data_IF_249875095399
#
_entry.id   IF_249875095399
#
_cell.length_a   1.000
_cell.length_b   1.000
_cell.length_c   1.000
_cell.angle_alpha   90.00
_cell.angle_beta   90.00
_cell.angle_gamma   90.00
#
_symmetry.space_group_name_H-M   'P 1'
#
loop_
_entity.id
_entity.type
_entity.pdbx_description
1 polymer ?
#
# COMPACT_ATOMS: atom_id res chain seq x y z
N UNK A 1 -14.72 2.77 -2.93
CA UNK A 1 -13.60 2.47 -3.55
C UNK A 1 -12.20 3.00 -2.90
N UNK A 2 -11.60 2.12 -1.85
CA UNK A 2 -10.16 2.21 -1.27
C UNK A 2 -9.45 2.21 -1.99
N UNK A 3 -8.31 3.31 -2.64
CA UNK A 3 -7.24 2.90 -3.34
C UNK A 3 -6.19 2.16 -2.24
N UNK A 4 -5.67 1.20 -2.27
CA UNK A 4 -4.37 0.82 -1.36
C UNK A 4 -3.18 0.54 -2.44
N UNK A 5 -2.06 1.13 -2.17
CA UNK A 5 -0.67 0.99 -2.61
C UNK A 5 0.31 0.39 -1.90
N UNK A 6 0.94 -0.38 -2.48
CA UNK A 6 1.83 -1.43 -1.51
C UNK A 6 3.23 -1.34 -2.32
N UNK A 7 4.46 -1.16 -1.36
CA UNK A 7 5.60 -0.61 -2.24
C UNK A 7 6.51 -1.76 -1.21
N UNK A 8 7.58 -2.21 -1.26
CA UNK A 8 8.45 -3.06 -0.83
C UNK A 8 9.02 -1.77 0.23
N UNK A 9 9.28 -2.38 1.64
CA UNK A 9 10.14 -1.84 2.72
C UNK A 9 11.97 -2.22 2.17
N UNK A 10 12.25 -1.14 2.58
CA UNK A 10 13.76 -0.91 2.36
C UNK A 10 14.72 -1.67 3.33
N UNK A 11 13.72 -2.46 4.54
CA UNK A 11 14.24 -2.67 6.06
C UNK A 11 15.33 -3.95 5.39
N UNK A 12 16.42 -3.25 6.09
CA UNK A 12 17.77 -4.29 6.04
C UNK A 12 17.54 -5.25 6.81
N UNK A 13 16.87 -6.56 7.03
CA UNK A 13 16.79 -7.60 8.06
C UNK A 13 17.99 -8.49 7.71
N UNK A 14 19.01 -8.43 8.18
CA UNK A 14 20.64 -9.72 8.38
C UNK A 14 21.66 -9.50 9.02
N UNK A 15 21.14 -9.08 11.11
CA UNK A 15 22.09 -9.41 11.41
C UNK A 15 21.64 -10.02 12.96
N UNK A 16 21.14 -11.50 12.83
CA UNK A 16 21.48 -11.94 13.89
C UNK A 16 23.09 -13.25 14.01
N UNK A 17 23.45 -12.65 14.32
CA UNK A 17 24.53 -13.39 15.07
C UNK A 17 25.83 -12.34 16.82
N UNK A 18 25.64 -13.50 17.28
CA UNK A 18 25.76 -13.54 18.70
C UNK A 18 27.13 -12.54 18.82
N UNK A 19 26.50 -11.41 20.50
CA UNK A 19 27.77 -11.25 21.02
C UNK A 19 28.23 -11.81 21.14
N UNK A 20 29.51 -12.15 21.51
CA UNK A 20 30.92 -12.09 22.69
C UNK A 20 31.85 -10.74 22.36
N UNK A 21 31.87 -10.34 23.60
CA UNK A 21 32.87 -9.12 23.52
C UNK A 21 34.41 -9.28 23.62
N UNK A 22 34.67 -8.77 22.75
CA UNK A 22 36.61 -8.73 22.85
C UNK A 22 36.38 -7.37 22.48
N UNK A 23 37.32 -6.66 23.41
CA UNK A 23 37.67 -5.01 23.30
C UNK A 23 38.98 -4.39 22.91
N UNK A 24 39.77 -4.12 22.18
CA UNK A 24 40.95 -4.13 21.79
C UNK A 24 41.17 -2.42 20.47
N UNK A 25 41.46 -1.76 21.39
CA UNK A 25 41.92 -0.53 20.95
C UNK A 25 41.92 0.66 19.41
N UNK A 26 42.16 2.00 19.52
CA UNK A 26 41.48 2.45 18.12
C UNK A 26 42.84 2.96 17.01
N UNK A 27 42.01 2.99 15.74
CA UNK A 27 42.26 3.80 15.07
C UNK A 27 41.54 3.26 13.69
N UNK A 28 40.80 4.23 12.65
CA UNK A 28 40.17 4.32 11.49
C UNK A 28 39.21 3.56 11.70
N UNK A 29 38.48 5.35 12.23
CA UNK A 29 37.20 5.46 11.87
C UNK A 29 37.20 6.66 11.68
N UNK A 30 36.81 6.85 10.43
CA UNK A 30 36.19 8.50 9.52
C UNK A 30 35.76 7.85 8.27
N UNK A 31 36.40 6.58 7.44
CA UNK A 31 36.23 6.58 5.96
C UNK A 31 34.93 5.57 5.54
N UNK A 32 34.43 4.43 6.42
CA UNK A 32 33.55 3.40 6.25
C UNK A 32 32.10 4.24 7.55
N UNK A 33 32.15 5.73 7.51
CA UNK A 33 31.20 6.30 8.46
C UNK A 33 30.44 6.69 7.51
N UNK A 34 31.01 7.43 6.21
CA UNK A 34 30.24 8.06 5.33
C UNK A 34 29.37 6.86 4.11
N UNK A 35 30.21 6.04 3.84
CA UNK A 35 29.75 4.77 3.13
C UNK A 35 28.09 4.39 4.12
N UNK A 36 28.04 4.43 5.34
CA UNK A 36 27.05 4.11 6.08
C UNK A 36 25.80 5.12 6.41
N UNK A 37 26.18 6.44 5.91
CA UNK A 37 25.17 7.25 6.03
C UNK A 37 24.62 7.93 4.42
N UNK A 38 25.01 7.38 3.37
CA UNK A 38 24.60 6.72 2.35
C UNK A 38 23.67 5.47 2.27
N UNK A 39 22.75 6.03 3.64
CA UNK A 39 21.13 5.55 3.31
C UNK A 39 21.32 6.06 1.86
N UNK A 40 20.49 5.38 0.92
CA UNK A 40 19.68 5.69 -0.08
C UNK A 40 18.55 6.09 0.66
N UNK A 41 18.65 7.28 0.71
CA UNK A 41 17.68 8.75 1.06
C UNK A 41 16.99 8.72 0.18
N UNK A 42 15.57 7.45 -0.24
CA UNK A 42 14.61 7.59 -0.96
C UNK A 42 13.68 8.55 -0.38
N UNK A 43 14.48 10.05 -0.16
CA UNK A 43 13.67 11.13 0.04
C UNK A 43 12.79 11.64 -1.37
N UNK A 44 12.45 10.94 -2.16
CA UNK A 44 11.06 11.39 -2.84
C UNK A 44 9.89 9.63 -2.29
N UNK A 45 9.41 9.53 -0.98
CA UNK A 45 8.60 9.38 -0.20
C UNK A 45 7.43 9.86 -1.13
N UNK A 46 6.83 8.32 -1.62
CA UNK A 46 5.46 8.53 -2.38
C UNK A 46 3.99 9.05 -1.71
N UNK A 47 3.70 10.22 -1.50
CA UNK A 47 2.96 10.83 -0.67
C UNK A 47 1.42 10.68 -1.36
N UNK A 48 1.84 11.75 -2.67
CA UNK A 48 0.82 11.55 -3.42
C UNK A 48 1.48 10.97 -5.13
N UNK A 49 0.33 11.44 -5.55
CA UNK A 49 0.06 10.67 -7.10
C UNK A 49 0.84 10.93 -8.14
N UNK A 50 1.03 12.59 -8.14
CA UNK A 50 2.07 13.11 -8.65
C UNK A 50 3.83 12.49 -8.10
N UNK A 51 3.83 12.26 -6.72
CA UNK A 51 5.24 12.24 -6.59
C UNK A 51 5.67 10.78 -7.39
N UNK A 52 4.43 9.89 -7.64
CA UNK A 52 4.35 8.35 -8.26
C UNK A 52 4.57 8.92 -10.14
N UNK A 53 4.05 9.87 -10.71
CA UNK A 53 4.09 9.90 -11.60
C UNK A 53 5.60 10.94 -12.51
N UNK A 54 6.32 11.34 -10.89
CA UNK A 54 7.70 12.41 -11.36
C UNK A 54 8.47 11.15 -10.99
N UNK A 55 8.33 9.89 -10.38
CA UNK A 55 9.30 9.20 -9.95
C UNK A 55 9.77 7.90 -11.21
N UNK A 56 10.73 7.20 -11.03
CA UNK A 56 10.88 6.05 -11.47
C UNK A 56 9.89 4.71 -11.32
N UNK A 57 9.09 4.78 -10.44
CA UNK A 57 8.44 3.41 -9.80
C UNK A 57 7.61 3.05 -10.97
N UNK A 58 8.11 1.38 -11.27
CA UNK A 58 7.23 0.86 -12.05
C UNK A 58 5.53 0.54 -11.32
N UNK A 59 4.28 0.73 -11.83
CA UNK A 59 2.97 0.99 -11.61
C UNK A 59 2.76 -0.17 -11.80
N UNK A 60 2.09 -1.53 -11.14
CA UNK A 60 0.95 -2.54 -11.26
C UNK A 60 -0.15 -2.33 -10.85
N UNK A 61 -1.36 -3.26 -11.56
CA UNK A 61 -2.63 -3.26 -11.32
C UNK A 61 -3.29 -4.61 -11.38
N UNK A 62 -4.11 -5.29 -11.26
CA UNK A 62 -5.11 -5.97 -11.64
C UNK A 62 -5.60 -6.28 -12.71
N UNK A 63 -5.36 -7.57 -13.50
CA UNK A 63 -6.59 -7.24 -14.94
C UNK A 63 -7.66 -7.47 -14.90
N UNK A 64 -8.82 -7.15 -14.90
CA UNK A 64 -10.10 -7.13 -15.47
C UNK A 64 -10.69 -6.37 -14.20
N UNK A 65 -10.12 -4.99 -13.57
CA UNK A 65 -11.31 -5.00 -12.30
C UNK A 65 -11.10 -3.51 -12.55
N UNK A 66 -12.18 -3.03 -11.85
CA UNK A 66 -12.51 -1.85 -11.79
C UNK A 66 -11.30 -0.57 -11.90
N UNK A 67 -9.91 -0.99 -11.47
CA UNK A 67 -9.17 0.09 -11.21
C UNK A 67 -8.06 0.02 -12.68
N UNK A 68 -8.34 -1.02 -13.48
CA UNK A 68 -8.02 -0.94 -15.09
C UNK A 68 -9.19 -0.03 -15.59
N UNK A 69 -10.43 -0.16 -15.48
CA UNK A 69 -11.27 0.15 -16.52
C UNK A 69 -11.60 1.70 -16.09
N UNK A 70 -10.72 2.01 -14.33
CA UNK A 70 -10.89 3.53 -13.85
C UNK A 70 -9.68 4.55 -15.08
N UNK A 71 -8.52 3.99 -14.94
CA UNK A 71 -7.26 4.02 -15.12
C UNK A 71 -7.06 4.51 -16.81
N UNK A 72 -7.89 3.87 -17.24
CA UNK A 72 -8.46 3.38 -19.06
C UNK A 72 -9.38 4.42 -19.16
N UNK A 73 -10.46 4.83 -18.55
CA UNK A 73 -11.46 5.87 -19.07
C UNK A 73 -10.98 7.11 -18.54
N UNK A 74 -10.51 6.99 -17.79
CA UNK A 74 -10.22 8.47 -17.33
C UNK A 74 -9.73 9.69 -18.12
N UNK A 75 -10.25 11.37 -18.20
CA UNK A 75 -9.68 12.22 -18.69
C UNK A 75 -8.75 12.94 -17.73
N UNK A 76 -8.94 12.21 -16.51
CA UNK A 76 -7.56 13.61 -15.73
C UNK A 76 -6.38 13.35 -16.31
N UNK A 77 -5.53 14.34 -16.77
CA UNK A 77 -3.94 13.93 -17.24
C UNK A 77 -3.21 13.44 -16.17
N UNK A 78 -3.40 13.30 -15.12
CA UNK A 78 -2.52 12.54 -13.88
C UNK A 78 -2.78 11.25 -13.81
N UNK A 79 -4.14 10.63 -14.51
CA UNK A 79 -4.74 8.87 -14.53
C UNK A 79 -3.97 8.57 -15.72
N UNK A 80 -4.50 9.47 -16.94
CA UNK A 80 -3.61 9.01 -17.95
C UNK A 80 -1.90 8.82 -17.93
N UNK A 81 -1.44 10.04 -17.32
CA UNK A 81 0.47 9.60 -17.28
C UNK A 81 0.58 7.99 -16.67
N UNK A 82 -0.26 7.63 -15.51
CA UNK A 82 -0.65 6.45 -14.68
C UNK A 82 -0.75 5.42 -15.88
N UNK A 83 -1.66 5.31 -16.42
CA UNK A 83 -2.24 4.95 -17.20
C UNK A 83 -1.07 4.17 -18.30
N UNK A 84 -0.33 5.27 -18.87
CA UNK A 84 0.81 5.14 -19.94
C UNK A 84 2.08 4.27 -19.26
N UNK A 85 2.29 4.54 -17.97
CA UNK A 85 3.36 4.14 -17.28
C UNK A 85 2.76 2.52 -16.97
N UNK A 86 1.95 2.39 -16.69
CA UNK A 86 1.31 0.78 -16.63
C UNK A 86 1.55 -0.33 -17.63
N UNK A 87 0.78 0.60 -19.33
CA UNK A 87 0.88 -0.42 -20.19
C UNK A 87 2.31 0.37 -20.69
N UNK A 88 3.29 1.06 -20.63
CA UNK A 88 4.67 0.87 -20.88
C UNK A 88 5.38 -0.53 -19.88
N UNK A 89 5.05 -0.43 -18.85
CA UNK A 89 5.48 -2.08 -17.63
C UNK A 89 5.01 -3.12 -17.84
N UNK A 90 3.88 -2.88 -18.85
CA UNK A 90 3.44 -4.33 -18.89
C UNK A 90 2.97 -4.85 -17.47
N UNK A 91 2.64 -4.10 -16.60
CA UNK A 91 2.67 -4.56 -14.95
C UNK A 91 1.14 -5.11 -14.80
N UNK A 92 0.19 -6.07 -15.35
CA UNK A 92 -0.87 -5.94 -15.12
C UNK A 92 -0.42 -7.46 -15.27
N UNK A 93 -1.61 -7.98 -13.64
CA UNK A 93 -1.36 -9.21 -13.00
C UNK A 93 -2.68 -10.08 -13.04
N UNK A 94 -2.80 -11.08 -12.81
CA UNK A 94 -4.16 -12.42 -12.99
C UNK A 94 -4.53 -12.22 -11.56
N UNK A 95 -3.83 -12.07 -10.84
CA UNK A 95 -3.94 -12.63 -8.94
C UNK A 95 -3.25 -11.70 -7.90
N UNK A 96 -3.60 -11.19 -7.02
CA UNK A 96 -3.32 -10.42 -5.99
C UNK A 96 -1.56 -11.00 -5.82
N UNK A 97 -1.69 -12.40 -5.55
CA UNK A 97 -0.06 -13.01 -4.92
C UNK A 97 1.04 -12.59 -5.92
N UNK A 98 0.41 -12.75 -7.21
CA UNK A 98 1.46 -12.75 -8.42
C UNK A 98 1.84 -11.66 -8.33
N UNK A 99 1.11 -10.32 -8.08
CA UNK A 99 0.82 -8.61 -7.91
C UNK A 99 2.29 -8.54 -7.00
N UNK A 100 1.93 -9.11 -5.88
CA UNK A 100 2.60 -8.90 -4.54
C UNK A 100 4.10 -9.48 -4.29
N UNK A 101 4.30 -10.87 -5.00
CA UNK A 101 5.86 -11.05 -5.17
C UNK A 101 6.48 -10.48 -6.27
N UNK A 102 5.68 -10.22 -7.48
CA UNK A 102 6.35 -9.12 -8.16
C UNK A 102 6.51 -7.68 -7.51
N UNK A 103 6.16 -7.12 -7.13
CA UNK A 103 6.65 -5.73 -5.57
C UNK A 103 7.38 -6.36 -4.80
N UNK A 104 7.76 -7.86 -4.29
CA UNK A 104 8.85 -7.89 -3.69
C UNK A 104 9.88 -8.29 -4.16
N UNK A 105 10.41 -8.52 -5.54
CA UNK A 105 11.17 -9.00 -6.66
C UNK A 105 11.96 -7.88 -6.94
N UNK A 106 10.63 -6.95 -7.60
CA UNK A 106 11.21 -5.48 -8.22
C UNK A 106 11.57 -4.62 -7.46
N UNK A 107 12.89 -3.93 -7.84
CA UNK A 107 13.06 -2.66 -7.19
C UNK A 107 12.49 -1.77 -7.66
N UNK A 108 11.82 -0.64 -6.66
CA UNK A 108 11.32 0.82 -7.22
C UNK A 108 9.85 0.31 -7.84
N UNK A 109 9.14 -0.32 -7.19
CA UNK A 109 7.57 -1.45 -8.01
C UNK A 109 6.72 -0.74 -6.44
N UNK A 110 5.63 -0.73 -7.10
CA UNK A 110 4.68 0.30 -6.70
C UNK A 110 3.21 -0.70 -7.10
N UNK A 111 2.16 -1.30 -6.40
CA UNK A 111 1.04 -1.73 -6.64
C UNK A 111 -0.38 -1.45 -5.80
N UNK A 112 -1.31 -0.96 -7.17
CA UNK A 112 -2.10 -0.26 -6.67
C UNK A 112 -3.56 -1.25 -7.13
N UNK A 113 -4.59 -1.34 -6.04
CA UNK A 113 -5.73 -2.36 -5.92
C UNK A 113 -6.64 -2.24 -5.05
N UNK A 114 -7.87 -2.49 -5.32
CA UNK A 114 -8.68 -2.06 -4.43
C UNK A 114 -9.56 -2.74 -3.52
N UNK A 115 -8.96 -4.00 -3.00
CA UNK A 115 -9.15 -4.82 -1.98
C UNK A 115 -8.73 -4.28 -0.58
N UNK A 116 -8.94 -4.55 0.91
CA UNK A 116 -8.41 -3.78 1.37
C UNK A 116 -7.13 -5.12 1.56
N UNK A 117 -6.22 -4.68 1.11
CA UNK A 117 -5.14 -5.07 1.11
C UNK A 117 -3.93 -4.80 2.28
N UNK A 118 -4.99 -4.13 2.79
CA UNK A 118 -3.94 -3.78 4.61
C UNK A 118 -3.84 -5.17 5.21
N UNK A 119 -4.25 -6.16 4.93
CA UNK A 119 -4.54 -7.42 5.81
C UNK A 119 -2.85 -8.37 4.84
N UNK A 120 -2.88 -8.02 3.94
CA UNK A 120 -1.45 -8.60 3.01
C UNK A 120 -0.11 -7.62 3.32
N UNK A 121 0.13 -6.65 3.45
CA UNK A 121 1.22 -5.53 4.02
C UNK A 121 1.07 -6.15 5.49
N UNK A 122 0.56 -6.22 6.16
CA UNK A 122 0.07 -6.37 7.60
C UNK A 122 0.33 -8.09 7.85
N UNK A 123 1.26 -9.06 6.70
CA UNK A 123 1.39 -10.15 7.52
C UNK A 123 2.76 -10.31 6.98
N UNK A 124 3.77 -11.41 7.97
CA UNK A 124 4.77 -11.83 7.41
C UNK A 124 5.20 -12.12 6.04
N UNK A 125 6.73 -11.61 5.89
CA UNK A 125 7.24 -10.93 6.75
C UNK A 125 7.61 -9.74 6.77
N UNK A 126 6.16 -8.87 6.67
CA UNK A 126 6.49 -7.26 7.21
C UNK A 126 7.10 -6.30 5.97
N UNK A 127 6.98 -6.59 4.93
CA UNK A 127 8.72 -6.36 3.68
C UNK A 127 7.65 -5.55 2.84
N UNK A 128 6.13 -5.16 3.18
CA UNK A 128 5.61 -4.34 2.56
C UNK A 128 4.68 -3.32 3.17
N UNK A 129 5.06 -1.97 2.80
CA UNK A 129 4.45 -0.74 2.98
C UNK A 129 3.27 -0.38 2.33
N UNK A 130 1.89 0.41 3.27
CA UNK A 130 1.02 0.88 2.31
C UNK A 130 0.95 2.85 2.24
N UNK A 131 1.10 3.10 1.43
CA UNK A 131 1.23 4.59 0.81
C UNK A 131 -0.27 5.12 1.19
N UNK A 132 -0.52 5.59 2.23
CA UNK A 132 -1.55 6.28 2.93
C UNK A 132 -2.09 7.39 1.93
N UNK A 133 -1.19 8.45 1.44
CA UNK A 133 -1.87 9.91 1.04
C UNK A 133 -2.65 9.18 -0.64
N UNK A 134 -2.52 7.71 -0.96
CA UNK A 134 -2.80 7.83 -2.29
C UNK A 134 -4.06 7.10 -1.86
N UNK A 135 -4.63 6.62 -1.26
CA UNK A 135 -5.42 5.95 -0.82
C UNK A 135 -6.83 7.41 -0.85
N UNK A 136 -7.75 6.66 -2.13
CA UNK A 136 -9.03 7.59 -2.02
C UNK A 136 -9.79 6.67 -1.60
N UNK A 137 -10.54 7.10 -0.14
CA UNK A 137 -11.65 6.70 0.74
C UNK A 137 -12.71 7.33 -0.28
N UNK A 138 -13.37 5.75 -0.91
CA UNK A 138 -14.58 5.97 -1.53
C UNK A 138 -15.67 4.82 -0.62
N UNK A 139 -16.66 4.98 -0.27
CA UNK A 139 -17.29 4.47 0.45
C UNK A 139 -17.66 3.14 -0.46
N UNK A 140 -18.16 1.40 0.66
CA UNK A 140 -18.97 0.58 -0.29
C UNK A 140 -20.51 0.66 -0.56
N UNK A 141 -21.12 0.60 -1.43
CA UNK A 141 -22.71 0.35 -1.20
C UNK A 141 -23.26 -0.89 -1.35
N UNK A 142 -24.63 -1.46 -1.26
CA UNK A 142 -25.40 -2.37 -1.51
C UNK A 142 -26.20 -1.64 -3.12
N UNK A 143 -25.89 -1.86 -3.75
CA UNK A 143 -26.25 -1.81 -5.68
C UNK A 143 -28.06 -2.77 -5.50
N UNK A 144 -29.12 -2.32 -5.97
CA UNK A 144 -30.47 -2.51 -6.10
C UNK A 144 -30.92 -2.59 -7.49
N UNK A 145 -31.68 -3.19 -8.19
CA UNK A 145 -32.01 -3.01 -9.72
C UNK A 145 -33.24 -1.75 -9.81
N UNK A 146 -32.97 -0.95 -10.84
CA UNK A 146 -33.79 0.62 -10.99
C UNK A 146 -34.84 0.54 -10.38
N UNK A 147 -35.45 1.46 -9.58
CA UNK A 147 -37.02 1.47 -9.13
C UNK A 147 -37.47 0.12 -7.96
N UNK A 148 -35.89 -0.38 -7.53
CA UNK A 148 -36.56 -1.32 -6.92
C UNK A 148 -36.98 -0.59 -4.67
N UNK A 149 -38.51 -1.33 -4.81
CA UNK A 149 -38.82 -0.54 -3.47
C UNK A 149 -37.99 -0.35 -2.21
N UNK A 150 -36.94 -1.70 -2.13
CA UNK A 150 -35.98 -2.04 -0.99
C UNK A 150 -35.15 -1.21 -0.82
N UNK A 151 -35.16 -0.04 -1.62
CA UNK A 151 -33.66 0.99 -1.65
C UNK A 151 -33.51 2.02 0.02
N UNK A 152 -34.65 2.29 0.15
CA UNK A 152 -34.97 2.95 1.17
C UNK A 152 -34.62 2.25 2.23
N UNK A 153 -35.53 0.93 2.59
CA UNK A 153 -35.58 0.56 3.71
C UNK A 153 -34.39 -0.07 4.09
N UNK A 154 -33.35 -0.57 3.02
CA UNK A 154 -32.13 -0.98 3.31
C UNK A 154 -30.71 0.02 3.56
N UNK A 155 -31.31 1.69 2.63
CA UNK A 155 -30.30 2.48 3.58
C UNK A 155 -30.75 2.92 4.83
N UNK A 156 -32.05 3.14 5.16
CA UNK A 156 -31.97 3.20 6.71
C UNK A 156 -31.72 2.28 7.43
N UNK A 157 -32.00 1.03 7.18
CA UNK A 157 -31.02 -0.13 8.17
C UNK A 157 -29.62 0.27 8.11
N UNK A 158 -28.80 0.75 7.00
CA UNK A 158 -27.53 0.94 7.28
C UNK A 158 -26.99 1.92 8.46
N UNK A 159 -28.22 2.65 7.91
CA UNK A 159 -27.94 3.95 9.17
C UNK A 159 -27.93 3.67 10.35
N UNK A 160 -29.11 3.42 10.91
CA UNK A 160 -29.30 2.36 12.15
C UNK A 160 -28.09 2.05 12.31
N UNK A 161 -27.09 0.46 11.84
CA UNK A 161 -25.97 0.17 12.20
C UNK A 161 -25.45 1.07 12.01
N UNK A 162 -24.98 1.91 11.52
CA UNK A 162 -24.00 3.17 11.60
C UNK A 162 -24.23 3.95 13.19
N UNK A 163 -25.22 4.40 13.26
CA UNK A 163 -25.45 5.00 14.71
C UNK A 163 -25.09 4.49 15.86
N UNK A 164 -25.50 3.20 15.74
CA UNK A 164 -25.71 2.53 16.63
C UNK A 164 -23.99 1.82 17.13
N UNK A 165 -23.26 2.04 16.19
CA UNK A 165 -21.84 1.80 16.19
C UNK A 165 -21.35 0.39 15.78
N UNK A 166 -22.42 -0.41 15.60
CA UNK A 166 -22.22 -1.92 15.04
C UNK A 166 -21.72 -2.03 13.99
N UNK A 167 -21.19 -1.35 12.76
CA UNK A 167 -20.09 -0.89 11.78
C UNK A 167 -18.93 -0.78 11.96
N UNK A 168 -18.88 -0.23 13.04
CA UNK A 168 -17.16 0.13 13.78
C UNK A 168 -16.99 -0.84 14.33
N UNK A 169 -17.86 -1.56 15.28
CA UNK A 169 -17.51 -2.81 15.83
C UNK A 169 -17.15 -3.78 14.64
N UNK A 170 -17.81 -4.02 13.54
CA UNK A 170 -17.45 -5.22 12.68
C UNK A 170 -15.99 -4.91 12.23
N UNK A 171 -15.79 -3.48 11.91
CA UNK A 171 -14.70 -3.04 11.47
C UNK A 171 -13.05 -3.58 12.30
N UNK A 172 -13.56 -2.91 13.27
CA UNK A 172 -12.43 -3.55 14.28
C UNK A 172 -12.33 -4.70 14.59
N UNK A 173 -13.16 -5.84 14.69
CA UNK A 173 -13.48 -7.22 14.45
C UNK A 173 -12.28 -7.95 13.11
N UNK A 174 -13.01 -7.60 12.17
CA UNK A 174 -12.22 -7.84 11.02
C UNK A 174 -11.09 -7.59 10.49
N UNK A 175 -10.48 -6.00 10.99
CA UNK A 175 -9.89 -5.63 10.75
C UNK A 175 -8.53 -5.17 11.73
N UNK A 176 -8.28 -4.58 13.44
CA UNK A 176 -7.94 -4.28 13.72
C UNK A 176 -6.67 -5.42 14.29
N UNK A 177 -7.80 -7.03 14.64
CA UNK A 177 -6.93 -7.92 14.97
C UNK A 177 -6.16 -8.34 13.80
N UNK A 178 -5.53 -8.08 12.70
CA UNK A 178 -5.09 -8.65 11.94
C UNK A 178 -3.80 -8.12 11.60
N UNK A 179 -3.32 -7.56 12.37
CA UNK A 179 -1.41 -6.93 12.49
C UNK A 179 -0.26 -8.73 12.78
N UNK A 180 0.21 -8.63 12.11
CA UNK A 180 0.79 -9.54 12.70
C UNK A 180 2.36 -8.96 12.42
N UNK A 181 2.43 -7.73 11.91
CA UNK A 181 3.71 -7.14 11.70
C UNK A 181 3.93 -5.67 12.75
N UNK A 182 4.94 -5.67 13.48
CA UNK A 182 5.05 -4.27 14.48
C UNK A 182 4.58 -3.10 13.64
N UNK A 183 4.14 -2.18 14.59
CA UNK A 183 3.50 -1.23 14.00
C UNK A 183 4.40 -0.11 14.33
N UNK A 184 5.41 0.55 12.81
CA UNK A 184 6.43 0.94 13.32
C UNK A 184 6.23 2.79 13.97
N UNK A 185 5.98 2.85 14.45
CA UNK A 185 5.88 4.18 15.18
C UNK A 185 6.27 5.86 14.24
N UNK A 186 5.60 6.22 13.08
CA UNK A 186 5.96 7.13 12.91
C UNK A 186 5.90 8.37 13.90
N UNK A 187 7.23 8.64 14.67
CA UNK A 187 7.62 9.72 15.63
C UNK A 187 7.75 11.29 14.15
N UNK A 188 6.36 11.88 14.12
CA UNK A 188 6.51 13.35 14.12
C UNK A 188 7.38 14.04 15.19
N UNK A 189 8.28 14.12 14.71
CA UNK A 189 9.31 15.42 15.39
C UNK A 189 8.56 16.92 14.97
#
# INVERSE_FOLDING_TARGET
>A
MIVYVIIKSHINTSWRTHFQIDVYLPLVVTSNLAAFFTVKNSQHGINNLEDVIRSSYKVGILEKTFIEDFFEASEHDQHRKIWHQIQAGNSKFKNTSQAVQWVRETEESLFINEDPILSLANQPPCDLLSVPGLSTVRGYGLAFQAGSPNVSEFSLAILRLNEQGFLGKLTRKWWDNTNNCPVEQTTSE
#
